data_IF_212083256080
#
_entry.id   IF_212083256080
#
_cell.length_a   1.000
_cell.length_b   1.000
_cell.length_c   1.000
_cell.angle_alpha   90.00
_cell.angle_beta   90.00
_cell.angle_gamma   90.00
#
_symmetry.space_group_name_H-M   'P 1'
#
loop_
_entity.id
_entity.type
_entity.pdbx_description
1 polymer ?
#
# COMPACT_ATOMS: atom_id res chain seq x y z
N UNK A 1 -23.21 18.01 6.70
CA UNK A 1 -21.83 18.80 5.93
C UNK A 1 -22.50 17.92 4.29
N UNK A 2 -22.51 18.96 3.67
CA UNK A 2 -22.36 18.82 2.11
C UNK A 2 -21.36 19.32 1.66
N UNK A 3 -20.89 17.99 0.75
CA UNK A 3 -19.83 17.91 -0.12
C UNK A 3 -20.33 18.89 -1.36
N UNK A 4 -18.97 19.98 -1.79
CA UNK A 4 -19.15 20.89 -2.42
C UNK A 4 -19.31 20.27 -3.96
N UNK A 5 -18.72 19.15 -4.44
CA UNK A 5 -19.38 18.47 -5.39
C UNK A 5 -20.67 17.17 -5.47
N UNK A 6 -21.07 17.16 -4.44
CA UNK A 6 -21.83 15.95 -4.21
C UNK A 6 -22.85 16.40 -3.18
N UNK A 7 -24.15 16.88 -3.50
CA UNK A 7 -24.67 17.56 -2.52
C UNK A 7 -25.90 16.54 -1.51
N UNK A 8 -26.21 15.14 -2.16
CA UNK A 8 -26.82 14.31 -1.77
C UNK A 8 -26.44 13.08 -0.89
N UNK A 9 -25.72 12.51 -1.63
CA UNK A 9 -23.74 11.39 -0.90
C UNK A 9 -22.78 11.68 -1.61
N UNK A 10 -21.90 11.42 -0.71
CA UNK A 10 -20.04 11.00 -1.55
C UNK A 10 -20.06 10.03 -0.78
N UNK A 11 -19.46 9.59 -1.81
CA UNK A 11 -19.02 7.50 -2.07
C UNK A 11 -18.23 7.78 -1.18
N UNK A 12 -16.99 9.13 -1.00
CA UNK A 12 -16.01 9.03 -0.77
C UNK A 12 -15.96 9.52 0.61
N UNK A 13 -17.03 9.69 1.73
CA UNK A 13 -17.38 9.86 2.68
C UNK A 13 -16.81 8.88 3.90
N UNK A 14 -15.81 8.80 4.43
CA UNK A 14 -15.15 7.78 5.55
C UNK A 14 -15.70 8.30 7.16
N UNK A 15 -15.61 7.39 8.30
CA UNK A 15 -15.57 8.10 9.56
C UNK A 15 -14.20 7.50 9.68
N UNK A 16 -13.69 8.41 10.44
CA UNK A 16 -12.36 8.38 10.72
C UNK A 16 -12.75 8.25 12.39
N UNK A 17 -11.80 7.36 13.47
CA UNK A 17 -11.86 7.18 14.74
C UNK A 17 -10.97 7.96 14.86
N UNK A 18 -11.51 8.34 16.38
CA UNK A 18 -10.87 9.60 17.45
C UNK A 18 -9.49 8.59 17.97
N UNK A 19 -8.17 9.80 17.56
CA UNK A 19 -7.11 9.50 17.95
C UNK A 19 -6.50 10.29 19.43
N UNK A 20 -6.58 10.28 20.20
CA UNK A 20 -6.30 10.99 21.43
C UNK A 20 -5.13 11.05 21.32
N UNK A 21 -3.80 11.72 21.34
CA UNK A 21 -4.55 13.52 21.93
C UNK A 21 -4.49 14.49 20.58
N UNK A 22 -4.53 13.61 19.30
CA UNK A 22 -4.17 14.54 18.36
C UNK A 22 -5.44 14.65 17.16
N UNK A 23 -6.67 13.91 17.63
CA UNK A 23 -7.73 13.99 16.45
C UNK A 23 -8.94 13.44 17.35
N UNK A 24 -9.99 14.07 17.16
CA UNK A 24 -11.08 14.26 18.01
C UNK A 24 -12.46 13.13 16.83
N UNK A 25 -11.39 12.37 16.30
CA UNK A 25 -12.41 11.68 15.59
C UNK A 25 -13.53 12.46 14.34
N UNK A 26 -14.26 11.97 13.75
CA UNK A 26 -15.30 12.34 12.45
C UNK A 26 -15.31 11.79 11.12
N UNK A 27 -16.22 12.47 10.38
CA UNK A 27 -16.66 12.09 9.08
C UNK A 27 -15.49 12.97 8.24
N UNK A 28 -14.79 12.73 7.30
CA UNK A 28 -14.03 13.30 6.79
C UNK A 28 -14.63 12.83 4.92
N UNK A 29 -14.13 13.69 4.12
CA UNK A 29 -14.74 13.83 2.93
C UNK A 29 -13.38 13.65 2.24
N UNK A 30 -12.54 12.68 1.28
CA UNK A 30 -11.34 12.79 0.90
C UNK A 30 -11.39 13.66 -0.63
N UNK A 31 -12.44 14.38 -0.93
CA UNK A 31 -12.89 15.59 -2.20
C UNK A 31 -12.28 16.66 -1.55
N UNK A 32 -11.78 17.15 -0.12
CA UNK A 32 -11.82 18.65 0.18
C UNK A 32 -10.11 18.78 0.90
N UNK A 33 -9.39 18.10 -0.01
CA UNK A 33 -8.09 18.85 0.27
C UNK A 33 -7.90 19.49 -1.24
N UNK A 34 -7.20 20.99 -0.72
CA UNK A 34 -7.32 21.56 -1.92
C UNK A 34 -5.97 21.05 -2.74
N UNK A 35 -5.52 19.93 -2.80
CA UNK A 35 -4.51 20.05 -3.76
C UNK A 35 -4.80 18.44 -4.49
N UNK A 36 -6.22 17.55 -3.87
CA UNK A 36 -6.68 16.04 -4.54
C UNK A 36 -5.32 15.07 -5.03
N UNK A 37 -4.67 15.17 -3.92
CA UNK A 37 -3.20 13.74 -3.91
C UNK A 37 -3.82 13.30 -2.95
N UNK A 38 -4.17 11.57 -3.51
CA UNK A 38 -4.07 10.70 -2.31
C UNK A 38 -2.86 10.47 -1.94
N UNK A 39 -2.09 9.95 -0.91
CA UNK A 39 -0.84 10.14 -0.78
C UNK A 39 -0.81 8.71 -0.96
N UNK A 40 0.69 8.25 -1.69
CA UNK A 40 0.75 6.29 -2.10
C UNK A 40 0.57 5.60 -1.62
N UNK A 41 0.89 5.74 -0.41
CA UNK A 41 0.36 4.75 0.53
C UNK A 41 -1.05 4.73 1.18
N UNK A 42 -1.86 4.97 0.93
CA UNK A 42 -3.10 5.35 0.43
C UNK A 42 -3.84 4.44 -0.59
N UNK A 43 -2.92 4.29 -2.27
CA UNK A 43 -3.33 4.00 -3.09
C UNK A 43 -3.20 2.43 -2.85
N UNK A 44 -4.21 2.20 -3.24
CA UNK A 44 -4.55 0.93 -4.07
C UNK A 44 -3.65 0.57 -5.04
N UNK A 45 -3.66 -1.31 -5.60
CA UNK A 45 -3.09 -1.38 -6.83
C UNK A 45 -3.83 -1.20 -8.16
N UNK A 46 -5.16 -1.30 -8.22
CA UNK A 46 -5.92 -0.59 -9.49
C UNK A 46 -5.41 1.48 -9.57
N UNK A 47 -5.70 1.73 -8.67
CA UNK A 47 -5.25 3.38 -8.64
C UNK A 47 -3.78 3.07 -8.95
N UNK A 48 -2.82 2.68 -8.94
CA UNK A 48 -1.51 2.60 -9.28
C UNK A 48 -1.40 2.41 -10.54
N UNK A 49 -2.23 0.97 -10.89
CA UNK A 49 -1.82 0.81 -12.58
C UNK A 49 -2.90 2.17 -13.53
N UNK A 50 -3.76 2.65 -12.83
CA UNK A 50 -4.30 3.58 -13.13
C UNK A 50 -3.41 5.05 -13.44
N UNK A 51 -2.61 5.16 -12.10
CA UNK A 51 -1.70 5.89 -12.64
C UNK A 51 -0.24 6.44 -13.45
N UNK A 52 -0.08 4.74 -13.65
CA UNK A 52 1.24 4.17 -14.75
C UNK A 52 0.51 4.40 -16.51
N UNK A 53 -1.11 3.67 -16.73
CA UNK A 53 -1.47 4.31 -17.90
C UNK A 53 -1.73 5.81 -18.33
N UNK A 54 -1.90 6.53 -17.25
CA UNK A 54 -1.97 7.97 -17.33
C UNK A 54 -0.87 8.43 -18.05
N UNK A 55 0.27 8.18 -17.35
CA UNK A 55 1.48 8.83 -17.70
C UNK A 55 2.44 8.26 -18.81
N UNK A 56 1.85 6.72 -19.57
CA UNK A 56 2.12 6.52 -20.72
C UNK A 56 1.30 7.42 -21.90
N UNK A 57 0.06 7.59 -21.91
CA UNK A 57 -0.94 8.63 -22.11
C UNK A 57 -0.23 9.90 -22.59
N UNK A 58 0.21 10.94 -21.21
CA UNK A 58 0.81 11.90 -21.24
C UNK A 58 2.06 11.87 -22.44
N UNK A 59 2.75 10.85 -22.35
CA UNK A 59 3.69 10.67 -23.02
C UNK A 59 3.56 10.54 -24.78
N UNK A 60 2.63 9.67 -25.23
CA UNK A 60 2.47 9.10 -26.17
C UNK A 60 1.83 10.46 -26.80
N UNK A 61 0.60 11.37 -26.07
CA UNK A 61 0.14 12.65 -26.02
C UNK A 61 1.32 13.83 -27.17
N UNK A 62 2.75 13.47 -25.48
CA UNK A 62 3.69 14.82 -26.10
C UNK A 62 4.20 14.05 -27.30
N UNK A 63 4.48 13.02 -27.91
CA UNK A 63 5.16 12.66 -29.50
C UNK A 63 4.75 12.96 -30.34
N UNK A 64 3.41 12.91 -30.37
CA UNK A 64 2.13 13.48 -31.21
C UNK A 64 2.23 14.63 -31.43
N UNK A 65 2.34 15.55 -30.54
CA UNK A 65 2.55 17.08 -30.63
C UNK A 65 3.44 17.33 -30.97
N UNK A 66 4.97 16.70 -30.89
CA UNK A 66 5.83 16.72 -31.20
C UNK A 66 5.91 16.26 -32.97
N UNK A 67 5.46 14.97 -33.13
CA UNK A 67 5.60 14.65 -34.49
C UNK A 67 4.85 15.77 -35.27
N UNK A 68 3.33 16.42 -35.39
CA UNK A 68 3.07 17.36 -35.51
C UNK A 68 4.02 18.56 -36.05
N UNK A 69 4.92 19.03 -35.26
CA UNK A 69 5.70 20.05 -34.54
C UNK A 69 6.69 20.09 -35.79
N UNK A 70 7.40 18.47 -36.01
CA UNK A 70 8.25 18.29 -37.19
C UNK A 70 8.25 18.94 -38.82
N UNK A 71 7.12 18.38 -39.14
CA UNK A 71 6.77 18.70 -40.56
C UNK A 71 6.67 20.29 -40.46
N UNK A 72 5.91 20.91 -39.58
CA UNK A 72 5.44 22.25 -39.67
C UNK A 72 6.56 22.86 -39.51
N UNK A 73 7.72 23.16 -39.09
CA UNK A 73 8.72 23.64 -39.17
C UNK A 73 9.61 23.49 -40.46
N UNK A 74 9.43 22.20 -41.49
CA UNK A 74 10.06 22.03 -42.56
C UNK A 74 9.16 22.99 -44.00
N UNK A 75 8.07 22.47 -43.34
CA UNK A 75 7.09 23.18 -44.54
C UNK A 75 6.71 24.61 -44.24
N UNK A 76 6.85 25.37 -43.33
CA UNK A 76 6.70 26.41 -43.21
C UNK A 76 4.89 27.01 -42.89
N UNK A 77 5.02 27.22 -41.47
CA UNK A 77 3.77 27.48 -40.44
C UNK A 77 2.99 28.71 -41.12
N UNK A 78 3.81 29.38 -41.93
CA UNK A 78 3.12 30.66 -42.41
C UNK A 78 1.78 30.81 -43.23
N UNK A 79 1.19 29.59 -43.69
CA UNK A 79 0.42 29.70 -44.35
C UNK A 79 -1.11 28.83 -43.89
N UNK A 80 -0.80 28.24 -42.97
CA UNK A 80 -2.39 28.07 -42.32
C UNK A 80 -2.54 28.66 -41.21
N UNK A 81 -4.00 29.41 -41.72
CA UNK A 81 -4.90 29.94 -40.63
C UNK A 81 -4.94 29.25 -38.82
N UNK A 82 -4.39 30.12 -37.97
CA UNK A 82 -4.17 29.29 -36.72
C UNK A 82 -5.32 28.99 -36.16
N UNK A 83 -6.33 29.10 -36.65
CA UNK A 83 -7.70 28.12 -36.53
C UNK A 83 -7.23 26.24 -36.92
N UNK A 84 -6.80 26.21 -38.04
CA UNK A 84 -6.39 24.64 -38.55
C UNK A 84 -5.50 24.51 -37.32
N UNK A 85 -4.52 25.05 -37.17
CA UNK A 85 -3.79 25.00 -36.15
C UNK A 85 -3.65 24.30 -34.64
N UNK A 86 -4.89 24.99 -34.51
CA UNK A 86 -5.49 25.20 -32.95
C UNK A 86 -6.36 23.75 -32.82
N UNK A 87 -6.85 23.30 -34.26
CA UNK A 87 -8.10 22.40 -34.54
C UNK A 87 -7.01 21.24 -34.47
N UNK A 88 -5.76 20.99 -34.74
CA UNK A 88 -4.30 19.75 -35.09
C UNK A 88 -3.87 19.46 -34.33
N UNK A 89 -3.30 20.52 -33.34
CA UNK A 89 -3.49 20.42 -32.05
C UNK A 89 -4.05 19.88 -30.96
N UNK A 90 -5.60 20.14 -31.07
CA UNK A 90 -6.69 19.49 -30.27
C UNK A 90 -6.67 18.05 -30.79
N UNK A 91 -7.24 17.82 -31.78
CA UNK A 91 -6.96 16.27 -32.31
C UNK A 91 -5.86 15.89 -31.73
N UNK A 92 -4.87 16.01 -31.86
CA UNK A 92 -3.27 14.91 -31.70
C UNK A 92 -3.42 14.65 -30.15
N UNK A 93 -4.14 15.88 -29.42
CA UNK A 93 -4.14 16.03 -27.95
C UNK A 93 -5.49 14.98 -27.28
N UNK A 94 -6.65 14.64 -28.20
CA UNK A 94 -7.85 14.30 -27.58
C UNK A 94 -7.84 12.60 -28.02
N UNK A 95 -7.07 12.15 -29.51
CA UNK A 95 -6.68 10.77 -29.65
C UNK A 95 -6.45 10.01 -28.39
N UNK A 96 -6.95 9.04 -28.32
CA UNK A 96 -6.93 7.96 -27.19
C UNK A 96 -5.66 7.56 -28.10
N UNK A 97 -5.11 6.82 -26.88
CA UNK A 97 -3.83 6.18 -26.98
C UNK A 97 -4.14 4.43 -27.37
N UNK A 98 -2.99 4.08 -28.13
CA UNK A 98 -3.79 2.76 -28.89
C UNK A 98 -3.75 1.72 -27.63
N UNK A 99 -3.17 2.16 -26.87
CA UNK A 99 -3.33 0.77 -25.55
C UNK A 99 -5.14 0.89 -24.56
N UNK A 100 -5.49 1.87 -24.92
CA UNK A 100 -6.57 2.45 -24.45
C UNK A 100 -8.01 1.41 -24.61
N UNK A 101 -7.50 0.13 -24.64
CA UNK A 101 -8.98 -1.28 -24.76
C UNK A 101 -9.25 -1.32 -23.85
N UNK A 102 -10.00 -1.26 -23.29
CA UNK A 102 -11.54 -1.57 -22.54
C UNK A 102 -10.95 -1.75 -20.92
N UNK A 103 -10.59 -0.42 -19.91
CA UNK A 103 -11.30 -0.21 -18.87
C UNK A 103 -11.10 1.18 -18.49
N UNK A 104 -12.40 1.69 -18.11
CA UNK A 104 -12.13 3.42 -17.98
C UNK A 104 -12.33 4.04 -19.11
N UNK A 105 -13.43 4.90 -19.16
CA UNK A 105 -13.55 6.68 -19.82
C UNK A 105 -11.94 6.98 -18.97
N UNK A 106 -10.88 7.37 -19.99
CA UNK A 106 -10.07 8.30 -19.50
C UNK A 106 -10.60 9.55 -18.89
N UNK A 107 -10.85 9.56 -17.65
CA UNK A 107 -10.94 11.18 -16.75
C UNK A 107 -10.55 11.98 -17.73
N UNK A 108 -10.79 13.49 -17.97
CA UNK A 108 -10.40 14.51 -18.80
C UNK A 108 -9.52 14.91 -18.39
N UNK A 109 -8.28 15.04 -19.25
CA UNK A 109 -7.28 15.06 -18.81
C UNK A 109 -7.21 16.85 -17.90
N UNK A 110 -6.66 16.60 -16.78
CA UNK A 110 -6.72 18.13 -15.86
C UNK A 110 -5.51 18.90 -16.56
N UNK A 111 -4.63 18.21 -17.31
CA UNK A 111 -3.36 19.07 -18.18
C UNK A 111 -3.87 19.38 -19.64
N UNK A 112 -5.00 19.14 -19.93
CA UNK A 112 -5.39 19.14 -20.79
C UNK A 112 -6.63 20.18 -20.87
N UNK A 113 -7.27 20.49 -19.91
CA UNK A 113 -8.09 21.79 -19.14
C UNK A 113 -7.22 22.39 -19.16
N UNK A 114 -5.77 22.63 -18.25
CA UNK A 114 -5.00 23.72 -17.76
C UNK A 114 -4.55 24.10 -19.10
N UNK A 115 -4.10 23.40 -19.63
CA UNK A 115 -3.27 24.03 -21.58
C UNK A 115 -4.98 24.37 -22.09
N UNK A 116 -5.84 24.43 -22.45
CA UNK A 116 -7.19 24.98 -23.32
C UNK A 116 -7.40 26.10 -22.12
N UNK A 117 -7.41 26.52 -21.12
CA UNK A 117 -7.75 27.59 -20.68
C UNK A 117 -6.44 28.63 -20.30
N UNK A 118 -5.19 27.95 -20.49
CA UNK A 118 -3.91 28.94 -20.45
C UNK A 118 -3.89 29.55 -21.79
N UNK A 119 -4.18 28.37 -22.94
CA UNK A 119 -4.39 29.25 -24.10
C UNK A 119 -5.32 30.27 -24.59
N UNK A 120 -7.14 29.92 -23.67
CA UNK A 120 -7.98 30.65 -24.21
C UNK A 120 -7.83 31.69 -23.58
N UNK A 121 -7.20 32.05 -22.43
CA UNK A 121 -7.12 33.30 -21.35
C UNK A 121 -5.95 34.23 -21.87
N UNK A 122 -4.94 33.80 -22.33
CA UNK A 122 -4.05 34.60 -23.51
C UNK A 122 -4.59 35.03 -24.66
N UNK A 123 -5.16 34.20 -25.68
CA UNK A 123 -5.74 34.29 -26.60
C UNK A 123 -7.32 35.28 -26.46
N UNK A 124 -7.73 35.22 -25.86
CA UNK A 124 -8.60 36.17 -25.63
C UNK A 124 -7.92 37.63 -25.14
N UNK A 125 -6.76 38.23 -24.14
CA UNK A 125 -6.46 38.90 -24.00
C UNK A 125 -5.43 39.43 -24.95
N UNK A 126 -4.89 38.46 -26.06
CA UNK A 126 -4.10 39.22 -27.29
C UNK A 126 -5.23 39.88 -28.37
N UNK A 127 -6.77 38.91 -27.78
CA UNK A 127 -7.38 39.17 -29.03
C UNK A 127 -7.91 41.31 -29.07
N UNK A 128 -8.25 41.37 -27.95
CA UNK A 128 -7.79 42.88 -28.00
C UNK A 128 -7.26 43.71 -28.60
N UNK A 129 -5.45 42.83 -28.62
CA UNK A 129 -4.65 43.90 -29.13
C UNK A 129 -4.02 43.41 -30.87
N UNK A 130 -4.91 42.88 -31.11
CA UNK A 130 -4.90 42.47 -32.60
C UNK A 130 -5.03 43.21 -33.98
N UNK A 131 -5.17 44.18 -33.45
CA UNK A 131 -5.19 45.35 -34.33
C UNK A 131 -3.08 46.08 -34.85
N UNK A 132 -2.37 45.59 -34.02
CA UNK A 132 -1.02 45.58 -34.75
C UNK A 132 -0.01 45.02 -34.73
N UNK A 133 -0.29 43.32 -34.64
CA UNK A 133 0.83 42.47 -34.71
C UNK A 133 0.57 41.62 -36.32
N UNK A 134 1.48 41.36 -36.24
CA UNK A 134 2.16 40.45 -37.68
C UNK A 134 1.30 38.75 -37.23
N UNK A 135 1.05 37.80 -38.13
CA UNK A 135 0.13 36.69 -37.81
C UNK A 135 1.52 35.86 -37.81
N UNK A 136 2.31 36.03 -37.44
CA UNK A 136 3.98 35.26 -37.59
C UNK A 136 4.10 35.61 -35.97
N UNK A 137 4.12 36.69 -35.41
CA UNK A 137 4.17 37.09 -34.09
C UNK A 137 3.18 36.44 -33.21
N UNK A 138 1.66 35.99 -33.67
CA UNK A 138 1.06 35.39 -32.56
C UNK A 138 1.19 33.83 -33.00
N UNK A 139 1.75 33.29 -33.93
CA UNK A 139 1.51 31.87 -33.82
C UNK A 139 3.14 31.70 -33.02
N UNK A 140 4.08 32.62 -33.04
CA UNK A 140 5.61 32.39 -32.11
C UNK A 140 4.71 32.54 -31.08
N UNK A 141 4.09 33.68 -30.55
CA UNK A 141 3.46 33.53 -28.81
C UNK A 141 2.98 32.41 -28.46
N UNK A 142 2.14 32.07 -29.07
CA UNK A 142 1.54 30.74 -29.19
C UNK A 142 2.17 29.43 -28.95
N UNK A 143 3.15 29.35 -29.69
CA UNK A 143 4.07 28.13 -29.52
C UNK A 143 5.23 28.01 -28.03
N UNK A 144 5.23 29.44 -27.96
CA UNK A 144 5.85 30.29 -26.76
C UNK A 144 5.72 29.29 -25.44
N UNK A 145 3.67 29.98 -25.66
CA UNK A 145 3.14 29.76 -24.18
C UNK A 145 2.86 27.90 -24.03
N UNK A 146 2.24 27.56 -25.07
CA UNK A 146 2.60 26.06 -25.15
C UNK A 146 3.50 25.19 -25.06
N UNK A 147 4.41 25.51 -25.20
CA UNK A 147 5.95 25.08 -24.99
C UNK A 147 6.24 25.73 -23.34
N UNK A 148 6.11 26.38 -22.80
CA UNK A 148 6.01 26.90 -21.25
C UNK A 148 5.25 26.06 -20.37
N UNK A 149 4.16 25.81 -20.74
CA UNK A 149 3.12 25.05 -20.19
C UNK A 149 3.27 23.29 -20.13
N UNK A 150 3.62 23.03 -21.06
CA UNK A 150 4.45 21.72 -21.34
C UNK A 150 5.37 21.25 -20.60
N UNK A 151 6.19 22.56 -20.34
CA UNK A 151 7.95 22.13 -19.80
C UNK A 151 7.35 22.04 -18.38
N UNK A 152 6.32 23.47 -17.54
CA UNK A 152 6.48 23.10 -16.44
C UNK A 152 5.02 21.83 -16.19
N UNK A 153 4.69 21.37 -16.38
CA UNK A 153 3.94 19.73 -16.52
C UNK A 153 4.88 18.79 -16.23
N UNK A 154 5.62 19.04 -17.16
CA UNK A 154 6.62 18.41 -17.21
C UNK A 154 7.36 17.67 -16.14
N UNK A 155 7.88 18.79 -15.53
CA UNK A 155 8.36 18.98 -14.58
C UNK A 155 7.99 18.49 -13.01
N UNK A 156 6.51 19.23 -13.03
CA UNK A 156 5.17 18.81 -12.41
C UNK A 156 5.46 17.13 -12.67
N UNK A 157 5.08 16.50 -13.15
CA UNK A 157 5.15 15.07 -13.29
C UNK A 157 6.47 14.02 -13.19
N UNK A 158 7.66 14.72 -13.63
CA UNK A 158 8.74 14.46 -13.07
C UNK A 158 9.33 14.71 -11.25
N UNK A 159 8.48 15.81 -10.67
CA UNK A 159 8.61 15.79 -9.20
C UNK A 159 7.39 14.26 -8.70
N UNK A 160 6.19 14.60 -9.01
CA UNK A 160 5.40 13.48 -8.60
C UNK A 160 5.80 12.13 -8.74
N UNK A 161 6.58 11.57 -9.45
CA UNK A 161 7.09 10.20 -10.03
C UNK A 161 8.41 10.74 -9.06
N UNK A 162 9.03 11.32 -8.98
CA UNK A 162 9.92 11.08 -7.65
C UNK A 162 9.68 10.98 -6.10
N UNK A 163 8.78 11.46 -5.95
CA UNK A 163 7.86 11.58 -4.51
C UNK A 163 7.73 9.72 -4.57
N UNK A 164 6.90 9.56 -5.56
CA UNK A 164 6.14 8.36 -5.83
C UNK A 164 7.19 7.51 -5.53
N UNK A 165 8.40 7.35 -6.35
CA UNK A 165 9.84 6.32 -5.91
C UNK A 165 10.33 6.69 -4.43
N UNK A 166 10.61 7.42 -4.05
CA UNK A 166 10.70 7.57 -2.36
C UNK A 166 9.52 7.10 -1.33
N UNK A 167 8.17 7.40 -1.70
CA UNK A 167 7.45 6.77 -1.07
C UNK A 167 7.36 5.29 -0.96
N UNK A 168 7.56 4.75 -2.34
CA UNK A 168 7.90 3.01 -2.43
C UNK A 168 8.81 2.59 -1.71
N UNK A 169 9.94 3.23 -1.83
CA UNK A 169 11.25 2.85 -1.03
C UNK A 169 10.50 2.82 0.15
N UNK A 170 10.58 4.03 0.53
CA UNK A 170 9.93 4.07 2.29
C UNK A 170 9.02 2.92 2.87
N UNK A 171 7.97 2.77 1.64
CA UNK A 171 7.06 1.57 2.31
C UNK A 171 7.46 0.41 2.11
N UNK A 172 8.60 -0.42 1.06
CA UNK A 172 9.38 -1.46 1.58
C UNK A 172 10.13 -1.57 2.28
N UNK A 173 10.85 -0.43 3.04
CA UNK A 173 11.91 -0.58 4.09
C UNK A 173 10.70 -0.72 5.24
N UNK A 174 9.89 0.27 5.59
CA UNK A 174 8.78 -0.49 6.38
C UNK A 174 8.11 -1.53 6.86
N UNK A 175 8.11 -2.16 5.34
CA UNK A 175 7.78 -3.94 5.55
C UNK A 175 8.58 -4.36 5.76
N UNK A 176 9.73 -4.31 5.28
CA UNK A 176 10.90 -5.11 5.69
C UNK A 176 11.27 -4.94 7.21
N UNK A 177 10.96 -4.09 7.97
CA UNK A 177 11.39 -3.88 8.99
C UNK A 177 10.26 -4.49 10.02
N UNK A 178 9.28 -4.38 9.55
CA UNK A 178 7.86 -4.80 10.28
C UNK A 178 8.29 -6.20 10.14
N UNK A 179 8.43 -7.14 9.04
CA UNK A 179 9.02 -8.77 9.03
C UNK A 179 9.72 -9.23 9.49
N UNK A 180 10.90 -8.43 9.82
CA UNK A 180 11.84 -8.40 11.15
C UNK A 180 11.61 -8.42 12.32
N UNK A 181 10.92 -7.28 13.13
CA UNK A 181 10.43 -7.40 14.32
C UNK A 181 9.54 -9.03 14.45
N UNK A 182 8.22 -9.10 13.33
CA UNK A 182 7.50 -10.16 13.97
C UNK A 182 8.90 -11.40 13.93
N UNK A 183 8.95 -11.24 12.66
CA UNK A 183 10.13 -12.86 12.72
C UNK A 183 10.54 -12.92 14.10
N UNK A 184 11.64 -12.00 15.03
CA UNK A 184 12.19 -12.04 16.14
C UNK A 184 10.91 -12.32 17.27
N UNK A 185 9.81 -11.89 17.93
CA UNK A 185 8.98 -11.87 18.33
C UNK A 185 8.29 -13.25 17.95
N UNK A 186 8.56 -14.62 16.73
CA UNK A 186 8.62 -15.58 16.87
C UNK A 186 9.38 -16.43 17.14
N UNK A 187 10.64 -15.93 16.64
CA UNK A 187 11.56 -16.73 17.70
C UNK A 187 11.46 -16.59 18.92
N UNK A 188 11.91 -15.68 19.64
CA UNK A 188 11.64 -15.55 20.73
C UNK A 188 10.30 -16.52 21.71
N UNK A 189 8.89 -16.38 21.27
CA UNK A 189 8.25 -17.01 21.71
C UNK A 189 8.68 -18.95 21.01
N UNK A 190 9.38 -19.02 20.02
CA UNK A 190 9.74 -20.53 20.13
C UNK A 190 10.52 -21.11 20.96
N UNK A 191 11.79 -19.90 21.10
CA UNK A 191 12.37 -20.43 22.73
C UNK A 191 11.74 -20.19 23.87
N UNK A 192 10.81 -19.73 24.42
CA UNK A 192 9.83 -19.66 25.44
C UNK A 192 9.32 -21.21 25.59
N UNK A 193 8.72 -21.85 24.48
CA UNK A 193 7.86 -22.73 24.39
C UNK A 193 8.67 -23.77 24.09
N UNK A 194 9.53 -23.69 23.61
CA UNK A 194 10.89 -24.97 23.60
C UNK A 194 11.14 -25.05 24.92
N UNK A 195 11.66 -24.47 25.78
CA UNK A 195 11.89 -24.49 27.34
C UNK A 195 10.32 -25.02 27.84
N UNK A 196 9.10 -24.22 27.65
CA UNK A 196 8.19 -25.19 28.24
C UNK A 196 8.08 -26.35 28.09
N UNK A 197 7.82 -27.16 26.61
CA UNK A 197 8.08 -28.13 26.13
C UNK A 197 9.18 -29.76 27.01
N UNK A 198 10.76 -28.83 27.03
CA UNK A 198 11.46 -29.55 28.18
C UNK A 198 10.75 -29.85 29.53
N UNK A 199 10.40 -28.38 30.13
CA UNK A 199 9.30 -28.85 31.22
C UNK A 199 8.51 -29.70 31.36
N UNK A 200 7.79 -30.09 30.43
CA UNK A 200 6.37 -30.38 30.37
C UNK A 200 6.28 -32.16 30.02
N UNK A 201 6.33 -32.83 31.21
CA UNK A 201 5.77 -34.20 30.80
C UNK A 201 5.18 -35.07 29.28
N UNK A 202 5.62 -35.55 28.76
CA UNK A 202 4.63 -36.40 27.19
C UNK A 202 4.49 -35.29 26.44
N UNK A 203 5.24 -33.61 26.40
CA UNK A 203 5.05 -32.79 25.58
C UNK A 203 5.83 -33.66 24.30
N UNK A 204 5.75 -33.52 22.97
CA UNK A 204 6.29 -34.03 21.74
C UNK A 204 6.03 -32.98 20.69
N UNK A 205 6.75 -33.21 19.96
CA UNK A 205 7.16 -32.20 18.29
C UNK A 205 6.79 -33.50 17.30
N UNK A 206 5.84 -32.68 16.05
CA UNK A 206 5.54 -33.74 15.10
C UNK A 206 5.25 -32.50 14.02
N UNK A 207 5.90 -33.40 12.77
CA UNK A 207 5.67 -32.66 11.37
C UNK A 207 3.86 -32.52 11.53
N UNK A 208 3.88 -30.73 10.75
CA UNK A 208 2.81 -29.91 10.64
C UNK A 208 1.81 -30.38 9.27
N UNK A 209 1.00 -32.07 9.42
CA UNK A 209 0.37 -31.71 8.26
C UNK A 209 -0.77 -30.83 7.73
N UNK A 210 -0.72 -29.85 8.00
CA UNK A 210 -1.55 -28.53 7.65
C UNK A 210 -0.85 -27.12 7.12
N UNK A 211 -0.08 -27.58 7.09
CA UNK A 211 1.01 -26.64 5.96
C UNK A 211 1.55 -27.25 4.87
N UNK A 212 1.59 -26.67 4.33
CA UNK A 212 1.73 -27.30 2.38
C UNK A 212 3.42 -27.05 2.02
N UNK A 213 4.06 -26.26 3.47
CA UNK A 213 5.16 -25.76 3.77
C UNK A 213 6.03 -26.96 4.04
N UNK A 214 7.34 -27.29 3.55
CA UNK A 214 8.28 -28.77 4.40
C UNK A 214 9.11 -28.12 5.33
N UNK A 215 9.03 -28.70 6.28
CA UNK A 215 9.91 -28.83 7.17
C UNK A 215 9.39 -28.06 8.60
N UNK A 216 7.80 -27.49 8.38
CA UNK A 216 7.08 -27.20 9.50
C UNK A 216 6.48 -28.37 10.67
N UNK A 217 6.72 -28.08 11.92
CA UNK A 217 6.51 -28.90 12.90
C UNK A 217 5.04 -28.30 13.68
N UNK A 218 4.55 -28.78 14.64
CA UNK A 218 3.50 -28.49 15.53
C UNK A 218 4.30 -29.10 16.77
N UNK A 219 4.65 -28.38 17.80
CA UNK A 219 5.10 -28.34 19.28
C UNK A 219 3.30 -28.95 19.98
N UNK A 220 2.86 -30.24 20.96
CA UNK A 220 2.22 -30.44 21.61
C UNK A 220 2.41 -30.40 22.99
N UNK A 221 1.53 -29.81 24.07
CA UNK A 221 2.05 -30.20 25.36
C UNK A 221 0.89 -29.56 26.27
N UNK A 222 1.06 -29.82 27.18
CA UNK A 222 -0.44 -30.18 28.31
C UNK A 222 -0.01 -29.03 29.10
N UNK A 223 -0.78 -27.81 29.11
CA UNK A 223 -0.86 -26.70 30.47
C UNK A 223 -2.13 -27.20 30.66
N UNK A 224 -2.22 -27.51 32.91
CA UNK A 224 -3.31 -26.69 33.41
C UNK A 224 -4.12 -28.23 32.92
N UNK A 225 -3.83 -29.13 32.50
CA UNK A 225 -4.11 -30.40 32.06
C UNK A 225 -5.41 -30.18 30.72
N UNK A 226 -4.60 -29.17 29.96
CA UNK A 226 -5.56 -28.58 29.04
C UNK A 226 -4.30 -29.24 27.58
N UNK A 227 -4.50 -29.44 26.60
CA UNK A 227 -3.70 -29.80 25.40
C UNK A 227 -3.22 -27.72 24.94
N UNK A 228 -1.98 -27.44 24.71
CA UNK A 228 -1.73 -26.32 23.54
C UNK A 228 -0.83 -27.17 22.66
N UNK A 229 -1.55 -26.18 21.25
CA UNK A 229 -0.57 -26.70 20.18
C UNK A 229 0.39 -25.23 19.95
N UNK A 230 1.12 -25.39 19.33
CA UNK A 230 1.95 -23.91 18.48
C UNK A 230 2.87 -24.72 17.59
N UNK A 231 2.63 -23.82 15.93
CA UNK A 231 3.20 -24.16 14.92
C UNK A 231 4.26 -23.40 15.18
N UNK A 232 5.64 -24.06 14.77
CA UNK A 232 6.90 -24.11 14.81
C UNK A 232 7.98 -23.88 12.55
N UNK A 233 8.31 -23.02 13.01
CA UNK A 233 9.14 -22.58 11.60
C UNK A 233 10.41 -23.49 11.52
N UNK A 234 10.19 -23.90 10.56
CA UNK A 234 12.07 -25.26 10.28
C UNK A 234 12.92 -24.26 10.51
N UNK A 235 13.18 -22.85 10.66
CA UNK A 235 14.40 -22.23 11.08
C UNK A 235 14.63 -22.06 12.54
N UNK A 236 13.49 -22.81 13.38
CA UNK A 236 13.67 -23.01 14.91
C UNK A 236 13.74 -24.03 15.60
N UNK A 237 13.34 -25.34 14.55
CA UNK A 237 12.89 -26.69 14.96
C UNK A 237 14.33 -26.94 15.54
N UNK A 238 15.49 -26.80 15.56
CA UNK A 238 16.58 -26.85 16.14
C UNK A 238 16.52 -26.87 17.99
N UNK A 239 15.80 -25.81 18.08
CA UNK A 239 15.61 -25.26 19.48
C UNK A 239 14.82 -26.22 20.28
N UNK A 240 13.56 -26.98 19.59
CA UNK A 240 13.10 -28.62 20.40
C UNK A 240 13.97 -29.54 19.61
N UNK A 241 15.19 -29.90 20.09
CA UNK A 241 16.38 -31.10 19.67
C UNK A 241 16.04 -31.96 20.91
N UNK A 242 15.84 -31.13 22.31
CA UNK A 242 15.28 -31.88 23.61
C UNK A 242 14.22 -32.30 23.57
N UNK A 243 13.52 -32.23 23.15
CA UNK A 243 11.92 -32.55 23.24
C UNK A 243 11.86 -34.04 22.13
N UNK A 244 10.48 -34.87 22.66
CA UNK A 244 10.55 -36.33 21.95
C UNK A 244 10.07 -36.01 20.51
N UNK A 245 10.14 -36.12 19.45
CA UNK A 245 9.99 -36.05 18.23
C UNK A 245 9.09 -37.25 18.16
N UNK A 246 8.13 -37.27 17.61
CA UNK A 246 7.00 -38.24 16.98
C UNK A 246 6.23 -37.76 15.62
N UNK A 247 5.62 -39.39 14.89
CA UNK A 247 5.42 -38.73 14.12
C UNK A 247 3.94 -38.27 14.03
N UNK A 248 2.86 -37.92 12.87
CA UNK A 248 1.97 -36.67 13.07
C UNK A 248 0.70 -37.56 13.62
N UNK A 249 0.72 -39.19 13.69
CA UNK A 249 -0.27 -40.20 13.89
C UNK A 249 -0.24 -40.53 15.61
N UNK A 250 0.85 -40.37 16.22
CA UNK A 250 1.31 -40.68 17.26
C UNK A 250 -0.19 -39.36 18.47
N UNK A 251 -1.23 -40.26 18.81
CA UNK A 251 -1.79 -39.82 20.06
C UNK A 251 -1.77 -38.70 20.73
N UNK A 252 -0.86 -38.37 21.14
CA UNK A 252 -0.27 -37.26 21.61
C UNK A 252 -0.25 -35.56 20.24
N UNK A 253 0.03 -35.94 19.43
CA UNK A 253 0.40 -34.59 18.23
C UNK A 253 -0.77 -35.02 17.60
N UNK A 254 -2.05 -35.84 17.64
CA UNK A 254 -3.82 -35.34 17.78
C UNK A 254 -4.18 -33.84 18.20
N UNK A 255 -4.26 -32.92 17.36
CA UNK A 255 -4.95 -31.65 18.18
C UNK A 255 -6.89 -31.95 18.13
N UNK A 256 -6.80 -31.44 19.48
CA UNK A 256 -8.10 -31.79 20.00
C UNK A 256 -9.27 -30.80 19.71
N UNK A 257 -8.97 -29.60 18.94
CA UNK A 257 -9.94 -29.04 18.00
C UNK A 257 -10.27 -27.72 18.76
N UNK A 258 -9.01 -27.43 20.07
CA UNK A 258 -9.71 -26.21 20.70
C UNK A 258 -8.95 -24.63 19.76
N UNK A 259 -9.57 -23.85 19.73
CA UNK A 259 -9.07 -22.27 19.03
C UNK A 259 -8.30 -21.66 19.99
N UNK A 260 -7.21 -20.66 19.11
CA UNK A 260 -6.36 -19.94 19.55
C UNK A 260 -7.10 -19.43 20.82
N UNK A 261 -8.37 -18.74 21.05
CA UNK A 261 -9.09 -18.19 21.97
C UNK A 261 -8.59 -18.88 23.29
N UNK A 262 -9.75 -20.34 23.09
CA UNK A 262 -9.58 -21.00 24.28
C UNK A 262 -8.69 -21.79 25.02
N UNK A 263 -7.20 -21.70 24.40
CA UNK A 263 -6.13 -22.03 24.15
C UNK A 263 -5.62 -20.88 25.23
N UNK A 264 -5.27 -19.95 24.89
CA UNK A 264 -4.56 -18.99 25.82
C UNK A 264 -5.82 -18.31 26.63
N UNK A 265 -7.04 -18.27 26.39
CA UNK A 265 -8.34 -18.56 27.90
C UNK A 265 -7.24 -19.49 28.96
N UNK A 266 -7.11 -20.51 28.49
CA UNK A 266 -6.65 -21.74 29.58
C UNK A 266 -5.41 -21.62 30.06
N UNK A 267 -4.47 -21.55 29.19
CA UNK A 267 -3.02 -20.85 29.92
C UNK A 267 -3.20 -19.97 31.09
N UNK A 268 -4.26 -18.47 30.16
CA UNK A 268 -4.11 -17.70 31.67
C UNK A 268 -5.16 -17.78 32.96
N UNK A 269 -5.75 -18.81 33.13
CA UNK A 269 -6.47 -19.56 33.89
C UNK A 269 -5.33 -20.37 34.71
N UNK A 270 -4.58 -21.33 34.29
CA UNK A 270 -3.84 -22.01 35.00
C UNK A 270 -2.50 -21.00 35.26
N UNK A 271 -2.26 -20.40 34.51
CA UNK A 271 -0.88 -19.11 35.34
C UNK A 271 -2.07 -18.31 36.70
N UNK A 272 -3.07 -18.05 36.29
CA UNK A 272 -3.67 -17.43 37.92
C UNK A 272 -3.86 -18.30 39.12
N UNK A 273 -4.32 -19.37 38.77
CA UNK A 273 -3.67 -20.76 39.48
C UNK A 273 -2.40 -21.07 40.38
N UNK A 274 -1.46 -21.08 39.39
CA UNK A 274 0.06 -21.19 39.81
C UNK A 274 0.13 -19.68 40.70
N UNK A 275 -0.36 -18.89 40.45
CA UNK A 275 0.13 -17.98 41.01
C UNK A 275 -0.51 -17.28 42.52
N UNK A 276 -1.30 -18.43 42.74
CA UNK A 276 -2.50 -18.58 43.85
C UNK A 276 -1.71 -19.75 44.79
N UNK A 277 -1.37 -20.71 43.99
CA UNK A 277 -0.73 -21.79 44.62
C UNK A 277 0.60 -21.75 45.26
N UNK A 278 1.74 -21.43 44.84
CA UNK A 278 2.81 -21.09 44.52
C UNK A 278 3.50 -19.70 45.26
N UNK A 279 2.77 -18.82 44.51
CA UNK A 279 3.29 -17.52 45.05
C UNK A 279 4.81 -17.28 44.54
N UNK A 280 5.35 -15.94 44.53
CA UNK A 280 6.71 -15.94 43.71
C UNK A 280 7.59 -16.76 44.57
N UNK A 281 7.93 -17.22 45.77
CA UNK A 281 8.88 -17.17 46.55
C UNK A 281 8.96 -19.23 46.32
N UNK A 282 7.72 -20.01 45.54
CA UNK A 282 8.37 -21.45 45.31
C UNK A 282 8.94 -21.63 43.91
N UNK A 283 9.16 -20.77 43.23
CA UNK A 283 9.67 -21.25 41.52
C UNK A 283 11.26 -21.35 41.58
N UNK A 284 11.58 -20.51 42.73
CA UNK A 284 13.28 -21.05 42.68
C UNK A 284 13.90 -22.01 43.61
N UNK A 285 12.29 -22.80 44.76
CA UNK A 285 12.39 -23.76 45.52
C UNK A 285 12.62 -25.33 44.92
N UNK A 286 12.27 -25.69 43.84
CA UNK A 286 12.17 -27.00 42.85
C UNK A 286 13.49 -27.12 42.74
N UNK A 287 14.15 -27.20 44.14
CA UNK A 287 15.48 -28.47 43.75
C UNK A 287 15.14 -29.69 43.94
N UNK A 288 14.85 -30.76 43.05
CA UNK A 288 14.52 -32.42 43.09
C UNK A 288 13.47 -33.30 43.05
N UNK A 289 12.52 -32.20 42.23
CA UNK A 289 11.07 -33.06 41.44
C UNK A 289 10.24 -33.22 42.52
N UNK A 290 10.16 -32.51 43.67
CA UNK A 290 9.22 -32.52 44.72
C UNK A 290 7.91 -31.07 44.00
N UNK A 291 7.29 -31.33 43.33
CA UNK A 291 6.28 -30.38 43.46
C UNK A 291 5.58 -29.73 44.56
N UNK A 292 5.53 -28.78 45.04
CA UNK A 292 4.73 -27.91 46.28
C UNK A 292 3.54 -28.86 46.12
N UNK A 293 3.59 -29.97 47.17
CA UNK A 293 2.21 -30.18 47.47
C UNK A 293 0.85 -29.37 47.82
N UNK A 294 -0.22 -29.84 47.47
CA UNK A 294 -1.64 -29.05 48.25
C UNK A 294 -1.57 -29.23 49.36
#
# INVERSE_FOLDING_TARGET
MTCPGFPYTCPNLRAVPADRPHHGGGLRCACTTAEGRIPLDEMNSDQLDALYVRAEQAEAAVERVHALIVPWKQHGLAALPPTVVARLVGEALDEPAPAATEATEPAPSPLLDQIYQAMKERYLDNALDLGQTSPKHQIASLANTARAVAVSHGQALAAQHRDAEEQLLAARTRVEEVETERDGAYRERAHLVALLAAMTPGAVIAPAPDVDEPGWQIAYLTIGGRQASWHISPRDAELFAAVEHVEADDPRAHWNGHTTEEKYTGIAAHTAELMTRCGPECAEMHRGGIRCHP
#
